data_IF_502278946254
#
_entry.id   IF_502278946254
#
_cell.length_a   1.000
_cell.length_b   1.000
_cell.length_c   1.000
_cell.angle_alpha   90.00
_cell.angle_beta   90.00
_cell.angle_gamma   90.00
#
_symmetry.space_group_name_H-M   'P 1'
#
loop_
_entity.id
_entity.type
_entity.pdbx_description
1 polymer ?
#
# COMPACT_ATOMS: atom_id res chain seq x y z
N UNK A 1 4.09 -6.12 -6.81
CA UNK A 1 5.59 -5.23 -6.42
C UNK A 1 6.96 -5.83 -5.52
N UNK A 2 6.57 -6.56 -4.37
CA UNK A 2 7.54 -7.10 -3.42
C UNK A 2 8.19 -8.65 -4.36
N UNK A 3 6.80 -9.46 -4.40
CA UNK A 3 7.15 -10.51 -5.23
C UNK A 3 8.24 -10.17 -6.31
N UNK A 4 8.18 -9.30 -7.29
CA UNK A 4 8.85 -9.09 -8.15
C UNK A 4 9.98 -8.39 -8.18
N UNK A 5 10.39 -7.92 -6.79
CA UNK A 5 11.89 -7.19 -6.31
C UNK A 5 12.64 -8.44 -5.79
N UNK A 6 12.09 -9.67 -5.32
CA UNK A 6 12.73 -10.59 -5.05
C UNK A 6 12.81 -11.90 -6.06
N UNK A 7 12.38 -11.17 -7.20
CA UNK A 7 12.76 -12.02 -8.54
C UNK A 7 11.71 -13.36 -7.88
N UNK A 8 10.60 -13.96 -7.54
CA UNK A 8 10.17 -14.74 -6.84
C UNK A 8 8.98 -15.28 -8.36
N UNK A 9 8.79 -16.77 -8.60
CA UNK A 9 7.86 -17.27 -9.07
C UNK A 9 6.68 -17.37 -8.66
N UNK A 10 5.07 -16.61 -9.06
CA UNK A 10 4.43 -17.05 -8.12
C UNK A 10 3.09 -16.94 -9.17
N UNK A 11 1.81 -17.42 -8.91
CA UNK A 11 0.93 -18.01 -9.56
C UNK A 11 -0.30 -16.44 -9.10
N UNK A 12 -0.52 -15.90 -10.47
CA UNK A 12 -1.30 -14.36 -9.79
C UNK A 12 -2.50 -14.60 -10.13
N UNK A 13 -3.60 -14.76 -9.09
CA UNK A 13 -4.95 -14.85 -8.85
C UNK A 13 -5.71 -13.39 -8.77
N UNK A 14 -6.23 -12.83 -9.83
CA UNK A 14 -6.81 -11.69 -9.70
C UNK A 14 -8.51 -11.62 -8.82
N UNK A 15 -8.77 -10.86 -7.82
CA UNK A 15 -10.31 -10.77 -7.23
C UNK A 15 -10.88 -9.83 -7.98
N UNK A 16 -12.05 -10.46 -8.91
CA UNK A 16 -13.14 -9.68 -9.16
C UNK A 16 -14.05 -8.87 -8.32
N UNK A 17 -13.80 -7.78 -7.86
CA UNK A 17 -14.11 -6.59 -7.23
C UNK A 17 -15.54 -6.14 -7.32
N UNK A 18 -16.51 -6.43 -8.77
CA UNK A 18 -17.44 -5.94 -9.39
C UNK A 18 -18.64 -7.09 -9.28
N UNK A 19 -18.05 -8.20 -9.01
CA UNK A 19 -18.90 -9.59 -8.95
C UNK A 19 -19.19 -9.89 -7.47
N UNK A 20 -18.43 -8.73 -6.39
CA UNK A 20 -18.18 -9.19 -5.24
C UNK A 20 -17.08 -10.54 -4.44
N UNK A 21 -16.49 -11.22 -5.58
CA UNK A 21 -15.85 -12.33 -5.67
C UNK A 21 -15.08 -12.50 -4.05
N UNK A 22 -14.68 -11.37 -3.88
CA UNK A 22 -13.82 -11.37 -2.22
C UNK A 22 -15.02 -11.84 -1.03
N UNK A 23 -16.15 -11.84 -1.37
CA UNK A 23 -17.68 -11.93 -0.50
C UNK A 23 -17.72 -13.37 -0.13
N UNK A 24 -16.92 -14.14 -1.51
CA UNK A 24 -17.67 -15.87 -1.62
C UNK A 24 -17.33 -16.27 -0.77
N UNK A 25 -17.83 -17.81 -0.19
CA UNK A 25 -17.43 -18.96 0.49
C UNK A 25 -16.08 -18.86 0.33
N UNK A 26 -15.69 -19.39 -1.07
CA UNK A 26 -14.58 -19.80 -1.57
C UNK A 26 -13.32 -19.07 -1.17
N UNK A 27 -13.48 -17.33 -1.23
CA UNK A 27 -12.76 -16.56 -1.31
C UNK A 27 -12.39 -16.21 0.53
N UNK A 28 -13.87 -16.50 1.28
CA UNK A 28 -13.91 -15.95 2.70
C UNK A 28 -13.22 -17.54 3.81
N UNK A 29 -12.64 -18.94 2.91
CA UNK A 29 -12.28 -19.69 3.68
C UNK A 29 -9.95 -19.41 3.82
N UNK A 30 -10.32 -18.34 2.59
CA UNK A 30 -8.10 -17.43 2.40
C UNK A 30 -8.52 -16.83 3.40
N UNK A 31 -9.72 -15.79 3.54
CA UNK A 31 -9.40 -14.58 4.16
C UNK A 31 -10.96 -14.25 4.87
N UNK A 32 -10.83 -14.50 6.17
CA UNK A 32 -12.76 -13.89 6.69
C UNK A 32 -13.22 -12.83 6.47
N UNK A 33 -12.05 -11.86 6.08
CA UNK A 33 -12.39 -10.38 6.34
C UNK A 33 -12.99 -10.14 4.69
N UNK A 34 -12.58 -11.12 4.35
CA UNK A 34 -13.25 -10.63 2.19
C UNK A 34 -12.36 -9.68 1.68
N UNK A 35 -11.25 -9.52 2.25
CA UNK A 35 -10.44 -8.20 1.45
C UNK A 35 -8.82 -8.90 0.90
N UNK A 36 -8.41 -8.24 -0.18
CA UNK A 36 -7.07 -8.34 -0.77
C UNK A 36 -6.26 -7.59 0.35
N UNK A 37 -4.71 -7.87 -0.26
CA UNK A 37 -4.45 -9.46 -0.63
C UNK A 37 -4.40 -10.67 0.25
N UNK A 38 -4.25 -11.76 -0.35
CA UNK A 38 -3.98 -12.98 0.09
C UNK A 38 -2.98 -13.64 -0.30
N UNK A 39 -2.07 -14.13 -0.02
CA UNK A 39 -0.64 -14.92 -0.07
C UNK A 39 -0.52 -16.50 0.51
N UNK A 40 -0.78 -17.43 -0.73
CA UNK A 40 -0.53 -18.63 -0.50
C UNK A 40 1.44 -18.95 -0.40
N UNK A 41 1.60 -19.98 0.44
CA UNK A 41 3.37 -20.10 0.48
C UNK A 41 3.03 -21.73 0.64
N UNK A 42 3.34 -22.26 -0.06
CA UNK A 42 3.91 -23.55 -0.03
C UNK A 42 4.89 -24.47 1.18
N UNK A 43 3.70 -25.35 1.62
CA UNK A 43 4.46 -25.54 3.11
C UNK A 43 4.10 -24.73 4.48
N UNK A 44 3.37 -23.72 4.21
CA UNK A 44 2.79 -23.31 5.13
C UNK A 44 1.37 -23.89 5.76
N UNK A 45 1.03 -23.59 7.18
CA UNK A 45 -0.36 -24.48 7.58
C UNK A 45 -1.37 -23.48 6.79
N UNK A 46 -1.32 -22.32 7.25
CA UNK A 46 -2.77 -21.46 6.38
C UNK A 46 -1.99 -20.63 5.16
N UNK A 47 -3.27 -20.00 4.28
CA UNK A 47 -3.17 -18.51 3.69
C UNK A 47 -2.47 -17.48 4.90
N UNK A 48 -1.55 -16.71 4.42
CA UNK A 48 -1.35 -15.08 5.03
C UNK A 48 -2.30 -13.98 4.42
N UNK A 49 -3.26 -13.46 5.27
CA UNK A 49 -3.86 -12.19 4.56
C UNK A 49 -2.77 -10.78 5.73
N UNK A 50 -3.34 -9.50 5.21
CA UNK A 50 -2.56 -8.47 5.95
C UNK A 50 -1.20 -8.03 5.37
N UNK A 51 -1.47 -7.25 4.33
CA UNK A 51 -0.47 -6.60 3.65
C UNK A 51 1.30 -6.73 4.20
N UNK A 52 0.80 -5.43 5.42
CA UNK A 52 2.13 -5.95 6.66
C UNK A 52 3.14 -7.45 7.02
N UNK A 53 2.18 -8.33 6.99
CA UNK A 53 2.74 -9.65 7.56
C UNK A 53 3.14 -10.44 6.25
N UNK A 54 2.15 -10.09 4.92
CA UNK A 54 2.67 -11.16 3.93
C UNK A 54 4.44 -10.32 3.35
N UNK A 55 4.46 -8.44 3.57
CA UNK A 55 5.76 -8.04 3.35
C UNK A 55 6.57 -8.70 3.93
N UNK A 56 6.62 -8.76 5.50
CA UNK A 56 7.69 -9.10 6.33
C UNK A 56 7.89 -10.25 6.30
N UNK A 57 7.08 -10.95 6.13
CA UNK A 57 7.45 -12.43 5.45
C UNK A 57 7.92 -12.92 4.45
N UNK A 58 7.90 -11.79 3.47
CA UNK A 58 8.56 -11.91 1.62
C UNK A 58 10.13 -11.45 2.35
N UNK A 59 10.59 -10.92 3.04
CA UNK A 59 11.19 -9.92 3.49
C UNK A 59 12.81 -10.81 4.00
N UNK A 60 12.11 -11.86 5.19
CA UNK A 60 12.69 -11.80 6.21
C UNK A 60 12.77 -13.83 5.51
N UNK A 61 11.94 -14.28 4.83
CA UNK A 61 12.14 -15.70 4.01
C UNK A 61 13.43 -15.52 3.13
N UNK A 62 13.28 -14.53 2.16
CA UNK A 62 14.18 -14.45 1.42
C UNK A 62 15.43 -13.31 1.46
N UNK A 63 15.77 -13.17 2.64
CA UNK A 63 16.75 -12.42 3.34
C UNK A 63 17.03 -10.34 2.57
N UNK A 64 16.09 -9.99 2.01
CA UNK A 64 16.50 -8.64 1.41
C UNK A 64 15.06 -8.07 2.03
N UNK A 65 15.57 -6.38 1.77
CA UNK A 65 13.89 -5.23 1.50
C UNK A 65 13.38 -5.10 2.80
N UNK A 66 14.24 -5.83 4.04
CA UNK A 66 13.91 -5.39 5.10
C UNK A 66 15.36 -6.07 6.65
N UNK A 67 15.47 -4.59 7.15
CA UNK A 67 16.62 -4.75 8.36
C UNK A 67 15.89 -6.26 9.16
N UNK A 68 17.18 -7.15 9.45
CA UNK A 68 16.76 -8.32 9.90
C UNK A 68 16.19 -8.28 11.29
N UNK A 69 15.87 -9.19 12.32
CA UNK A 69 15.92 -9.04 13.35
C UNK A 69 16.88 -8.74 14.23
N UNK A 70 16.37 -8.15 14.98
CA UNK A 70 18.04 -7.76 15.87
C UNK A 70 18.94 -6.80 15.59
N UNK A 71 19.16 -6.00 14.16
CA UNK A 71 19.17 -4.93 13.63
C UNK A 71 18.97 -3.70 14.27
N UNK A 72 19.94 -3.14 14.76
CA UNK A 72 19.97 -1.54 14.98
C UNK A 72 18.99 -0.41 14.32
N UNK A 73 18.99 -1.32 13.47
CA UNK A 73 17.80 -0.09 12.41
C UNK A 73 16.13 -0.90 12.38
N UNK A 74 16.07 -2.57 12.92
CA UNK A 74 14.53 -2.74 13.00
C UNK A 74 12.99 -2.17 13.71
N UNK A 75 14.22 -1.16 14.88
CA UNK A 75 13.22 -0.66 15.48
C UNK A 75 12.50 0.88 14.96
N UNK A 76 13.58 1.06 13.95
CA UNK A 76 13.07 2.27 12.98
C UNK A 76 11.88 1.13 11.72
N UNK A 77 12.15 0.28 10.99
CA UNK A 77 11.61 -0.21 10.09
C UNK A 77 10.25 -0.37 10.68
N UNK A 78 9.92 -1.54 11.66
CA UNK A 78 8.66 -1.65 12.53
C UNK A 78 7.66 -0.69 12.41
N UNK A 79 8.99 0.80 13.00
CA UNK A 79 7.64 1.76 13.54
C UNK A 79 7.09 2.02 11.90
N UNK A 80 7.67 2.31 11.24
CA UNK A 80 7.10 2.63 10.09
C UNK A 80 6.20 1.60 9.48
N UNK A 81 6.46 0.49 9.31
CA UNK A 81 5.70 -0.54 8.85
C UNK A 81 4.26 -0.58 9.91
N UNK A 82 3.89 -0.65 11.21
CA UNK A 82 2.90 -0.21 11.82
C UNK A 82 2.40 0.81 11.37
N UNK A 83 2.97 2.22 11.28
CA UNK A 83 2.42 3.66 11.22
C UNK A 83 1.66 3.42 9.65
N UNK A 84 2.54 2.64 8.68
CA UNK A 84 1.52 2.60 7.28
C UNK A 84 0.60 1.98 7.21
N UNK A 85 0.47 0.75 8.19
CA UNK A 85 -0.26 0.02 8.66
C UNK A 85 -1.96 0.24 8.91
N UNK A 86 -1.08 0.55 10.35
CA UNK A 86 -2.68 0.82 11.38
C UNK A 86 -2.77 2.67 11.51
N UNK A 87 -2.04 3.23 11.07
CA UNK A 87 -2.60 4.98 10.63
C UNK A 87 -2.65 5.43 9.51
N UNK A 88 -2.17 5.16 8.51
CA UNK A 88 -2.26 5.65 7.37
C UNK A 88 -3.06 5.31 6.42
N UNK A 89 -2.90 3.61 6.11
CA UNK A 89 -3.60 2.69 5.51
C UNK A 89 -5.02 2.58 5.59
N UNK A 90 -4.98 2.40 6.97
CA UNK A 90 -6.45 2.44 8.22
C UNK A 90 -7.44 4.01 7.97
N UNK A 91 -6.55 4.81 8.02
CA UNK A 91 -7.29 6.25 7.33
C UNK A 91 -8.26 6.47 6.38
N UNK A 92 -7.18 6.00 5.74
CA UNK A 92 -7.34 5.70 3.80
C UNK A 92 -8.56 4.85 3.44
N UNK A 93 -8.77 3.72 4.11
CA UNK A 93 -9.62 2.70 3.91
C UNK A 93 -11.21 3.05 4.24
N UNK A 94 -11.07 4.02 5.49
CA UNK A 94 -12.41 4.79 5.91
C UNK A 94 -12.57 5.78 5.16
N UNK A 95 -11.81 6.55 4.68
CA UNK A 95 -11.87 7.63 4.01
C UNK A 95 -12.56 7.27 2.39
N UNK A 96 -12.28 5.95 2.07
CA UNK A 96 -13.15 5.65 0.60
C UNK A 96 -14.07 5.39 0.67
N UNK A 97 -14.78 4.75 1.92
CA UNK A 97 -16.49 4.60 2.07
C UNK A 97 -16.77 5.33 3.61
N UNK A 98 -16.59 6.51 4.12
CA UNK A 98 -17.24 7.40 5.56
C UNK A 98 -18.72 6.32 5.74
N UNK A 99 -19.65 6.17 4.85
CA UNK A 99 -20.65 5.57 5.27
C UNK A 99 -20.66 4.68 5.82
N UNK A 100 -19.78 3.64 5.50
CA UNK A 100 -20.13 2.50 5.88
C UNK A 100 -19.36 2.26 7.61
N UNK A 101 -19.44 3.73 8.17
CA UNK A 101 -19.11 4.10 9.51
C UNK A 101 -20.02 4.49 10.24
N UNK A 102 -20.85 5.23 9.41
CA UNK A 102 -21.57 6.35 10.11
C UNK A 102 -22.96 6.72 8.72
N UNK A 103 -24.25 6.40 9.31
CA UNK A 103 -25.01 5.99 8.00
C UNK A 103 -25.55 7.64 7.89
N UNK A 104 -25.33 8.96 8.43
CA UNK A 104 -25.96 10.11 8.02
C UNK A 104 -25.35 10.42 7.12
N UNK A 105 -25.34 10.97 5.93
CA UNK A 105 -24.82 11.72 5.13
C UNK A 105 -23.53 12.90 5.46
N UNK A 106 -24.02 14.08 6.55
CA UNK A 106 -23.79 14.99 6.89
C UNK A 106 -22.49 14.72 7.70
N UNK A 107 -22.83 14.00 8.76
CA UNK A 107 -21.67 13.04 9.44
C UNK A 107 -20.91 12.63 8.83
N UNK A 108 -20.65 11.85 7.87
CA UNK A 108 -20.03 10.76 6.63
C UNK A 108 -19.07 12.13 6.01
N UNK A 109 -19.35 12.77 5.66
CA UNK A 109 -18.56 13.99 5.27
C UNK A 109 -17.90 15.05 6.04
N UNK A 110 -18.07 15.15 7.22
CA UNK A 110 -16.96 16.11 8.19
C UNK A 110 -16.31 14.57 8.58
N UNK A 111 -16.57 13.40 8.66
CA UNK A 111 -15.68 12.10 9.08
C UNK A 111 -14.70 12.20 7.67
N UNK A 112 -15.01 12.33 6.86
CA UNK A 112 -14.14 12.18 5.66
C UNK A 112 -12.91 13.91 5.94
N UNK A 113 -13.80 14.61 5.80
CA UNK A 113 -12.69 15.91 5.93
C UNK A 113 -11.66 15.78 7.06
N UNK A 114 -12.08 15.24 8.01
CA UNK A 114 -11.04 14.89 9.40
C UNK A 114 -10.16 13.88 9.01
N UNK A 115 -10.66 12.71 8.06
CA UNK A 115 -9.63 11.61 7.48
C UNK A 115 -8.59 12.26 6.47
N UNK A 116 -8.84 13.03 6.14
CA UNK A 116 -8.12 13.80 4.75
C UNK A 116 -7.40 14.84 5.23
N UNK A 117 -7.56 15.62 6.76
CA UNK A 117 -6.39 16.34 7.13
C UNK A 117 -5.60 15.22 7.91
N UNK A 118 -5.76 14.06 8.45
CA UNK A 118 -5.37 13.51 9.15
C UNK A 118 -4.34 12.31 8.10
N UNK A 119 -4.90 12.23 7.40
CA UNK A 119 -3.95 11.35 6.14
C UNK A 119 -2.92 12.84 5.59
N UNK A 120 -3.29 14.12 5.08
CA UNK A 120 -2.20 15.03 4.80
C UNK A 120 -1.16 15.35 6.07
N UNK A 121 -1.80 14.52 7.54
CA UNK A 121 -0.52 14.98 8.35
C UNK A 121 0.21 13.60 8.45
N UNK A 122 -0.43 12.64 8.27
CA UNK A 122 0.77 11.52 7.90
C UNK A 122 1.31 11.31 6.97
N UNK A 123 1.29 11.99 5.86
CA UNK A 123 1.96 12.21 4.82
C UNK A 123 3.55 13.29 5.36
N UNK A 124 2.96 14.03 5.91
CA UNK A 124 3.61 15.07 6.34
C UNK A 124 4.96 14.27 8.00
N UNK A 125 4.43 13.79 8.39
CA UNK A 125 5.57 12.80 9.10
C UNK A 125 6.43 12.06 8.39
N UNK A 126 6.17 11.30 7.15
CA UNK A 126 6.76 10.65 6.30
C UNK A 126 7.70 11.71 5.25
N UNK A 127 6.92 12.50 4.91
CA UNK A 127 8.02 13.56 4.08
C UNK A 127 9.30 14.16 5.17
N UNK A 128 9.27 14.51 5.95
CA UNK A 128 10.41 14.67 7.16
C UNK A 128 10.85 13.33 7.74
N UNK A 129 10.89 12.29 8.00
CA UNK A 129 11.62 11.55 7.69
C UNK A 129 12.26 10.77 6.40
N UNK A 130 11.71 11.15 5.30
CA UNK A 130 12.58 11.07 4.61
C UNK A 130 13.54 11.93 3.75
N UNK A 131 13.09 13.08 4.14
CA UNK A 131 14.08 14.35 4.19
C UNK A 131 14.81 14.56 5.28
N UNK A 132 15.06 13.41 6.51
CA UNK A 132 16.00 13.52 7.31
C UNK A 132 16.93 12.32 7.50
N UNK A 133 16.68 11.18 6.00
CA UNK A 133 17.67 9.85 5.85
C UNK A 133 18.89 10.33 4.48
N UNK A 134 18.25 11.19 3.59
CA UNK A 134 19.65 11.67 3.08
C UNK A 134 18.63 10.75 1.72
N UNK A 135 17.50 10.37 1.59
CA UNK A 135 17.32 9.64 0.53
C UNK A 135 17.68 8.60 -0.15
N UNK A 136 17.17 7.74 -1.05
CA UNK A 136 15.90 8.38 -2.02
C UNK A 136 14.31 7.14 -0.90
N UNK A 137 14.89 6.43 -0.11
CA UNK A 137 13.90 5.26 0.18
C UNK A 137 13.90 5.37 2.00
N UNK A 138 12.12 5.53 2.10
CA UNK A 138 11.83 5.75 3.57
C UNK A 138 12.89 5.29 4.80
N UNK A 139 14.19 4.53 4.55
CA UNK A 139 14.67 3.88 5.64
C UNK A 139 16.41 4.72 5.25
N UNK A 140 16.88 5.14 4.53
CA UNK A 140 17.75 5.91 3.97
C UNK A 140 17.96 5.51 2.51
N UNK A 141 19.61 4.92 2.34
CA UNK A 141 19.70 4.70 0.88
C UNK A 141 19.15 3.50 0.22
N UNK A 142 18.82 2.35 0.85
CA UNK A 142 18.33 1.13 0.82
C UNK A 142 16.73 0.93 0.22
N UNK A 143 16.36 0.08 -0.59
CA UNK A 143 15.20 -0.28 -0.86
C UNK A 143 14.85 -0.90 -0.05
N UNK A 144 13.25 -0.80 0.80
CA UNK A 144 12.59 -1.60 1.89
C UNK A 144 11.71 -1.86 1.13
N UNK A 145 10.32 -3.13 1.97
CA UNK A 145 9.47 -3.58 1.67
C UNK A 145 8.62 -1.93 1.88
N UNK A 146 8.73 -1.07 2.81
CA UNK A 146 8.34 0.35 3.47
C UNK A 146 7.64 1.19 1.77
N UNK A 147 8.86 1.02 1.43
CA UNK A 147 9.11 1.65 0.01
C UNK A 147 7.52 1.29 -0.70
N UNK A 148 7.11 0.15 -1.20
CA UNK A 148 6.31 -0.08 -1.57
C UNK A 148 4.84 0.42 -1.53
N UNK A 149 4.86 -0.54 -0.04
CA UNK A 149 3.30 -0.16 0.47
C UNK A 149 3.44 1.36 0.70
N UNK A 150 3.97 2.73 1.08
CA UNK A 150 4.05 3.80 1.00
C UNK A 150 3.29 4.20 -0.44
N UNK A 151 4.13 3.86 -1.65
CA UNK A 151 3.79 3.69 -3.07
C UNK A 151 2.25 3.70 -2.93
N UNK A 152 1.63 2.55 -2.65
CA UNK A 152 0.74 2.02 -2.66
C UNK A 152 -0.51 3.03 -1.83
N UNK A 153 0.27 3.21 -0.16
CA UNK A 153 -0.67 4.51 0.11
C UNK A 153 -0.87 5.73 -0.83
N UNK A 154 0.31 6.09 -1.43
CA UNK A 154 0.25 7.52 -2.09
C UNK A 154 -0.80 7.51 -3.19
N UNK A 155 -0.48 6.33 -3.75
CA UNK A 155 -1.39 6.06 -5.02
C UNK A 155 -2.87 6.27 -4.93
N UNK A 156 -3.23 5.53 -3.83
CA UNK A 156 -4.61 5.63 -3.23
C UNK A 156 -5.13 6.69 -2.91
N UNK A 157 -4.12 7.65 -1.87
CA UNK A 157 -4.94 8.94 -1.80
C UNK A 157 -4.90 9.76 -2.85
N UNK A 158 -4.80 9.70 -3.78
CA UNK A 158 -4.68 10.76 -5.08
C UNK A 158 -5.18 10.25 -5.69
N UNK A 159 -6.23 8.86 -5.35
CA UNK A 159 -7.27 8.39 -6.37
C UNK A 159 -8.40 8.42 -6.38
N UNK A 160 -8.86 7.85 -4.66
CA UNK A 160 -9.80 7.15 -4.17
C UNK A 160 -10.45 9.18 -3.12
N UNK A 161 -11.56 9.40 -3.22
CA UNK A 161 -12.32 10.05 -2.39
C UNK A 161 -11.55 11.41 -2.46
N UNK A 162 -10.43 11.79 -2.79
CA UNK A 162 -9.66 12.65 -2.72
C UNK A 162 -9.93 14.13 -2.71
N UNK A 163 -11.01 14.40 -4.15
CA UNK A 163 -11.68 15.57 -4.49
C UNK A 163 -10.71 16.56 -4.40
N UNK A 164 -9.28 16.36 -5.03
CA UNK A 164 -8.22 17.77 -4.73
C UNK A 164 -8.04 18.09 -3.39
N UNK A 165 -7.78 17.56 -2.33
CA UNK A 165 -7.30 18.03 -1.39
C UNK A 165 -6.36 17.30 -0.59
N UNK A 166 -5.50 16.88 -1.38
CA UNK A 166 -4.05 15.94 -0.86
C UNK A 166 -3.29 16.05 -2.02
N UNK A 167 -1.71 16.68 -2.33
CA UNK A 167 -1.23 16.01 -3.33
C UNK A 167 0.49 16.04 -3.16
N UNK A 168 0.91 15.84 -4.02
CA UNK A 168 2.41 15.12 -3.56
C UNK A 168 3.44 17.18 -3.80
N UNK A 169 2.83 18.13 -4.02
CA UNK A 169 3.56 19.21 -4.36
C UNK A 169 4.20 19.86 -2.78
N UNK A 170 3.70 19.16 -1.65
CA UNK A 170 3.62 19.41 -0.10
C UNK A 170 5.13 18.64 0.40
N UNK A 171 5.42 17.56 -0.36
CA UNK A 171 5.83 16.02 -0.04
C UNK A 171 6.73 16.20 -1.48
N UNK A 172 8.40 16.81 -1.34
CA UNK A 172 9.25 16.55 -2.66
C UNK A 172 9.92 15.76 -2.65
N UNK A 173 10.79 14.91 -1.66
CA UNK A 173 11.36 13.73 -0.97
C UNK A 173 10.21 12.38 -1.32
N UNK A 174 9.01 12.37 -0.72
CA UNK A 174 7.82 11.13 -1.40
C UNK A 174 8.15 11.54 -2.92
N UNK A 175 7.59 12.65 -3.38
CA UNK A 175 7.97 12.46 -5.02
C UNK A 175 9.00 11.99 -5.52
N UNK A 176 10.16 12.21 -5.29
CA UNK A 176 11.61 11.89 -5.80
C UNK A 176 11.79 10.09 -5.35
N UNK A 177 11.14 9.75 -3.86
CA UNK A 177 10.85 7.93 -3.79
C UNK A 177 9.84 7.91 -4.93
N UNK A 178 8.96 8.23 -5.61
CA UNK A 178 7.72 7.53 -6.15
C UNK A 178 8.11 7.61 -7.25
N UNK A 179 9.04 8.26 -7.77
CA UNK A 179 9.67 8.78 -9.00
C UNK A 179 10.74 7.61 -9.59
N UNK A 180 11.33 7.57 -8.31
CA UNK A 180 12.82 6.38 -8.18
C UNK A 180 11.84 5.04 -8.40
N UNK A 181 10.62 4.79 -7.62
CA UNK A 181 9.97 3.29 -7.77
C UNK A 181 9.18 3.49 -9.24
N UNK A 182 8.69 4.53 -9.52
CA UNK A 182 8.54 4.12 -11.13
C UNK A 182 8.94 3.95 -11.99
N UNK A 183 10.67 3.95 -11.94
CA UNK A 183 11.61 3.82 -13.10
C UNK A 183 12.03 1.81 -12.64
N UNK A 184 11.56 1.53 -11.60
CA UNK A 184 12.01 0.10 -11.18
C UNK A 184 11.50 -0.30 -11.81
N UNK A 185 12.15 -1.99 -12.62
CA UNK A 185 11.46 -3.04 -13.16
C UNK A 185 10.36 -4.03 -12.50
N UNK A 186 10.79 -4.07 -11.38
CA UNK A 186 9.55 -4.79 -10.56
C UNK A 186 8.28 -4.36 -10.16
N UNK A 187 8.61 -2.82 -10.22
CA UNK A 187 7.01 -1.90 -10.85
C UNK A 187 6.58 -1.58 -11.61
N UNK A 188 7.05 -1.95 -12.82
CA UNK A 188 6.93 -1.69 -14.03
C UNK A 188 6.24 -3.29 -14.62
N UNK A 189 6.48 -4.42 -13.95
CA UNK A 189 6.03 -5.66 -14.22
C UNK A 189 4.61 -6.09 -13.59
N UNK A 190 4.97 -5.34 -12.35
CA UNK A 190 3.52 -5.34 -11.49
C UNK A 190 2.61 -4.75 -12.06
N UNK A 191 2.83 -3.50 -12.08
CA UNK A 191 1.73 -2.79 -13.38
C UNK A 191 1.11 -3.27 -14.41
N UNK A 192 2.20 -3.63 -15.34
CA UNK A 192 1.54 -4.67 -16.51
C UNK A 192 0.47 -5.78 -16.27
N UNK A 193 0.79 -6.59 -15.31
CA UNK A 193 -0.08 -7.46 -14.60
C UNK A 193 -1.21 -6.96 -13.81
N UNK A 194 -1.68 -5.31 -13.28
CA UNK A 194 -2.75 -5.05 -12.68
C UNK A 194 -3.28 -4.16 -13.63
N UNK A 195 -2.91 -4.15 -15.31
CA UNK A 195 -3.47 -3.35 -16.10
C UNK A 195 -3.53 -1.87 -15.73
N UNK A 196 -2.49 -1.15 -14.84
CA UNK A 196 -1.92 0.20 -14.52
C UNK A 196 -0.74 0.81 -15.42
N UNK A 197 -1.66 1.51 -16.20
CA UNK A 197 -0.49 1.95 -17.30
C UNK A 197 0.03 3.60 -16.91
N UNK A 198 0.99 4.02 -17.53
CA UNK A 198 1.49 5.41 -17.22
C UNK A 198 2.35 5.38 -16.03
N UNK A 199 2.41 6.66 -15.27
CA UNK A 199 3.42 7.19 -14.01
C UNK A 199 2.18 6.28 -12.58
N UNK A 200 2.68 5.41 -12.38
CA UNK A 200 1.65 4.46 -11.29
C UNK A 200 1.51 5.20 -9.93
N UNK A 201 2.19 6.23 -9.49
CA UNK A 201 2.61 6.77 -8.63
C UNK A 201 2.62 8.09 -8.41
N UNK A 202 3.27 8.99 -9.14
CA UNK A 202 3.46 10.65 -9.28
C UNK A 202 1.94 10.85 -10.33
N UNK A 203 1.06 9.99 -10.96
CA UNK A 203 0.45 10.76 -11.97
C UNK A 203 -1.00 9.48 -12.19
N UNK A 204 -0.69 9.22 -10.87
CA UNK A 204 -2.04 7.45 -11.04
C UNK A 204 -2.97 7.97 -11.63
N UNK A 205 -3.77 6.63 -12.54
CA UNK A 205 -4.73 6.71 -13.05
C UNK A 205 -5.50 5.66 -12.94
N UNK A 206 -6.90 4.69 -12.54
CA UNK A 206 -7.19 3.75 -11.87
C UNK A 206 -7.00 2.49 -12.81
N UNK A 207 -6.75 1.35 -12.32
CA UNK A 207 -6.49 0.70 -13.37
C UNK A 207 -7.50 -0.28 -14.22
N UNK A 208 -7.38 -0.43 -15.13
CA UNK A 208 -8.25 -1.28 -16.29
C UNK A 208 -8.21 -2.43 -16.06
N UNK A 209 -8.68 -3.24 -14.99
CA UNK A 209 -8.69 -4.56 -14.63
C UNK A 209 -10.39 -4.41 -14.66
N UNK A 210 -10.63 -6.23 -15.31
CA UNK A 210 -12.16 -6.69 -15.16
C UNK A 210 -12.21 -6.46 -13.17
N UNK A 211 -13.37 -5.96 -12.73
CA UNK A 211 -13.51 -5.85 -11.30
C UNK A 211 -13.28 -5.07 -10.75
N UNK A 212 -12.74 -3.35 -11.79
CA UNK A 212 -11.80 -2.38 -10.67
C UNK A 212 -12.36 -0.98 -10.91
N UNK A 213 -13.84 -1.22 -11.64
CA UNK A 213 -13.98 0.05 -11.76
C UNK A 213 -14.82 0.86 -10.46
N UNK A 214 -14.44 2.20 -9.88
CA UNK A 214 -14.73 3.02 -9.15
C UNK A 214 -15.53 3.10 -7.63
#
# INVERSE_FOLDING_TARGET
>A
MVLEELGLSYDYAPVDRLISQQNSEAYRRLNPQGLIPVLEVPGQDAPMFETAAIIVHLAETHGNLAPAPGSPHRGRFLKWLFFLSNTLHSDLRISFKPERYVPEAQVALSLHAGLIRRITGSFGHLEAELSARGGPFLLGTELSVLDHYLAACARWAQLYRNEGKWSLEATPHLRALLETLEMRPAVCKACELEGIEGKPFTQPRPAQLPGTTA
#
